data_IF_042454005233
#
_entry.id   IF_042454005233
#
_cell.length_a   1.000
_cell.length_b   1.000
_cell.length_c   1.000
_cell.angle_alpha   90.00
_cell.angle_beta   90.00
_cell.angle_gamma   90.00
#
_symmetry.space_group_name_H-M   'P 1'
#
loop_
_entity.id
_entity.type
_entity.pdbx_description
1 polymer ?
#
# COMPACT_ATOMS: atom_id res chain seq x y z
N UNK A 1 14.43 6.65 5.36
CA UNK A 1 15.01 5.95 3.97
C UNK A 1 15.03 5.04 3.51
N UNK A 2 13.43 3.69 3.96
CA UNK A 2 13.19 2.37 3.83
C UNK A 2 12.07 3.24 2.63
N UNK A 3 11.19 3.72 2.31
CA UNK A 3 10.32 4.17 1.77
C UNK A 3 10.60 5.32 0.43
N UNK A 4 11.83 5.54 0.43
CA UNK A 4 12.72 5.88 -0.88
C UNK A 4 13.39 4.76 -1.26
N UNK A 5 13.94 3.17 -0.61
CA UNK A 5 13.88 2.28 -1.08
C UNK A 5 12.22 1.59 -1.78
N UNK A 6 11.70 1.00 -1.57
CA UNK A 6 10.71 1.11 -2.08
C UNK A 6 9.97 1.74 -3.23
N UNK A 7 10.36 3.13 -3.00
CA UNK A 7 10.26 4.05 -4.42
C UNK A 7 10.78 3.50 -5.86
N UNK A 8 12.21 3.85 -4.67
CA UNK A 8 13.44 3.66 -6.20
C UNK A 8 13.35 1.81 -6.80
N UNK A 9 12.96 1.04 -6.19
CA UNK A 9 12.59 -0.35 -6.13
C UNK A 9 11.40 -0.02 -7.30
N UNK A 10 10.47 0.01 -7.19
CA UNK A 10 9.49 0.48 -8.19
C UNK A 10 9.97 1.61 -9.11
N UNK A 11 10.77 2.25 -9.25
CA UNK A 11 11.22 3.08 -10.61
C UNK A 11 12.20 2.19 -11.24
N UNK A 12 13.35 1.19 -10.29
CA UNK A 12 14.11 0.03 -11.25
C UNK A 12 13.47 -0.92 -12.16
N UNK A 13 12.09 -1.42 -10.93
CA UNK A 13 11.46 -2.46 -11.82
C UNK A 13 10.49 -1.98 -13.34
N UNK A 14 10.31 -0.49 -13.41
CA UNK A 14 9.54 0.00 -14.13
C UNK A 14 11.04 0.07 -15.60
N UNK A 15 11.71 0.50 -14.86
CA UNK A 15 13.37 0.68 -15.68
C UNK A 15 14.15 -0.41 -16.70
N UNK A 16 14.27 -1.65 -15.81
CA UNK A 16 14.38 -2.75 -15.99
C UNK A 16 14.28 -3.65 -16.94
N UNK A 17 12.99 -3.23 -17.54
CA UNK A 17 12.25 -3.71 -18.96
C UNK A 17 12.41 -3.47 -20.20
N UNK A 18 13.57 -2.32 -20.01
CA UNK A 18 13.94 -1.24 -20.90
C UNK A 18 15.49 -1.70 -21.56
N UNK A 19 15.91 -2.63 -20.41
CA UNK A 19 17.75 -2.93 -20.91
C UNK A 19 17.93 -4.66 -20.47
N UNK A 20 17.40 -5.98 -21.43
CA UNK A 20 18.35 -6.59 -21.45
C UNK A 20 18.01 -7.17 -22.61
N UNK A 21 18.85 -7.09 -23.17
CA UNK A 21 19.65 -7.81 -24.76
C UNK A 21 21.04 -8.61 -23.71
N UNK A 22 20.87 -9.80 -24.02
CA UNK A 22 21.71 -10.94 -23.39
C UNK A 22 23.32 -11.01 -23.64
N UNK A 23 23.88 -10.99 -22.94
CA UNK A 23 25.52 -11.50 -23.80
C UNK A 23 25.86 -12.19 -22.51
N UNK A 24 25.70 -13.43 -22.39
CA UNK A 24 26.40 -15.04 -21.48
C UNK A 24 27.87 -14.44 -22.16
N UNK A 25 28.89 -14.26 -20.89
CA UNK A 25 29.69 -14.91 -21.03
C UNK A 25 30.69 -15.29 -19.74
N UNK A 26 30.65 -16.52 -19.33
CA UNK A 26 31.25 -17.06 -18.05
C UNK A 26 32.62 -17.13 -17.86
N UNK A 27 33.06 -16.79 -16.98
CA UNK A 27 34.85 -17.16 -16.32
C UNK A 27 34.60 -16.75 -14.87
N UNK A 28 35.85 -17.71 -14.59
CA UNK A 28 36.02 -18.35 -12.90
C UNK A 28 36.12 -17.45 -11.91
N UNK A 29 35.47 -18.08 -10.52
CA UNK A 29 36.64 -17.36 -9.21
C UNK A 29 35.71 -18.00 -7.97
N UNK A 30 36.20 -18.91 -7.17
CA UNK A 30 35.76 -18.52 -5.72
C UNK A 30 34.98 -19.36 -4.70
N UNK A 31 35.03 -20.69 -4.54
CA UNK A 31 34.21 -21.59 -3.77
C UNK A 31 33.88 -21.35 -2.24
N UNK A 32 33.16 -19.70 -2.71
CA UNK A 32 31.70 -19.09 -1.01
C UNK A 32 30.93 -18.97 -1.59
N UNK A 33 30.72 -19.11 -3.11
CA UNK A 33 29.46 -18.94 -3.68
C UNK A 33 28.13 -19.44 -3.51
N UNK A 34 28.45 -20.43 -3.28
CA UNK A 34 27.40 -21.79 -2.86
C UNK A 34 25.76 -21.44 -1.61
N UNK A 35 25.85 -20.13 -1.24
CA UNK A 35 24.91 -19.75 -0.43
C UNK A 35 23.66 -18.41 -0.59
N UNK A 36 23.79 -18.08 -1.80
CA UNK A 36 22.38 -17.24 -2.15
C UNK A 36 21.44 -18.29 -2.75
N UNK A 37 19.82 -17.89 -2.57
CA UNK A 37 19.18 -18.73 -2.90
C UNK A 37 18.83 -18.34 -4.76
N UNK A 38 18.60 -19.03 -5.63
CA UNK A 38 19.19 -19.00 -6.94
C UNK A 38 18.18 -17.78 -7.81
N UNK A 39 17.52 -17.16 -7.23
CA UNK A 39 16.92 -15.61 -7.49
C UNK A 39 17.68 -14.31 -7.19
N UNK A 40 18.69 -15.08 -6.21
CA UNK A 40 19.36 -13.57 -5.67
C UNK A 40 20.93 -13.56 -6.57
N UNK A 41 20.60 -12.19 -7.57
CA UNK A 41 22.11 -11.70 -8.03
C UNK A 41 23.42 -11.82 -7.19
N UNK A 42 24.31 -12.53 -7.25
CA UNK A 42 25.43 -12.99 -6.23
C UNK A 42 25.96 -11.60 -5.89
N UNK A 43 26.19 -10.51 -7.31
CA UNK A 43 26.51 -9.14 -6.83
C UNK A 43 26.05 -8.63 -5.88
N UNK A 44 24.11 -8.82 -5.76
CA UNK A 44 23.25 -7.75 -4.83
C UNK A 44 23.68 -8.09 -3.61
N UNK A 45 23.55 -9.51 -3.29
CA UNK A 45 24.82 -10.29 -1.98
C UNK A 45 25.51 -10.30 -1.49
N UNK A 46 26.62 -9.74 -2.56
CA UNK A 46 28.07 -9.14 -2.21
C UNK A 46 27.72 -7.40 -1.97
N UNK A 47 27.06 -6.70 -2.01
CA UNK A 47 26.70 -5.26 -2.13
C UNK A 47 25.83 -5.32 -0.43
N UNK A 48 24.91 -5.97 -0.28
CA UNK A 48 24.44 -6.15 0.87
C UNK A 48 25.35 -6.53 2.07
N UNK A 49 26.01 -7.59 2.04
CA UNK A 49 27.19 -7.88 2.53
C UNK A 49 28.44 -6.73 3.55
N UNK A 50 28.52 -5.76 2.05
CA UNK A 50 29.91 -4.64 2.31
C UNK A 50 28.44 -3.68 3.19
N UNK A 51 27.51 -3.63 2.66
CA UNK A 51 26.75 -2.38 3.34
C UNK A 51 26.56 -2.49 4.75
N UNK A 52 26.54 -4.00 5.08
CA UNK A 52 26.27 -4.58 6.14
C UNK A 52 27.87 -4.17 7.46
N UNK A 53 28.93 -4.95 6.88
CA UNK A 53 29.78 -4.65 6.89
C UNK A 53 30.42 -2.92 7.66
N UNK A 54 29.94 -1.89 6.77
CA UNK A 54 30.40 -0.35 6.71
C UNK A 54 30.01 -0.12 7.56
N UNK A 55 28.26 -0.47 8.03
CA UNK A 55 27.36 0.30 8.59
C UNK A 55 28.07 -0.47 10.18
N UNK A 56 28.33 -1.66 10.31
CA UNK A 56 28.89 -2.44 12.14
C UNK A 56 30.56 -1.38 12.48
N UNK A 57 31.28 -1.17 10.89
CA UNK A 57 31.91 -0.32 10.88
C UNK A 57 31.87 0.58 12.08
N UNK A 58 31.01 1.47 11.57
CA UNK A 58 31.02 3.05 11.77
C UNK A 58 30.01 3.20 12.76
N UNK A 59 29.06 2.51 12.92
CA UNK A 59 28.38 2.53 14.56
C UNK A 59 28.64 1.81 15.46
N UNK A 60 30.08 1.46 15.49
CA UNK A 60 30.52 0.60 16.57
C UNK A 60 30.79 1.05 17.78
N UNK A 61 30.09 0.44 18.63
CA UNK A 61 30.01 1.41 19.70
C UNK A 61 29.58 2.79 20.25
N UNK A 62 28.57 3.02 19.12
CA UNK A 62 27.83 4.08 19.12
C UNK A 62 26.33 3.64 19.35
N UNK A 63 25.10 4.07 20.11
CA UNK A 63 24.51 4.27 20.88
C UNK A 63 23.34 3.66 20.06
N UNK A 64 22.06 3.13 19.41
CA UNK A 64 21.40 3.05 19.00
C UNK A 64 20.65 4.28 19.07
N UNK A 65 20.42 5.82 20.21
CA UNK A 65 19.99 6.45 20.06
C UNK A 65 20.61 7.91 19.51
N UNK A 66 21.70 7.57 19.73
CA UNK A 66 22.86 8.23 18.79
C UNK A 66 23.38 8.01 17.54
N UNK A 67 23.14 6.55 16.66
CA UNK A 67 23.18 6.27 15.58
C UNK A 67 21.66 6.95 15.00
N UNK A 68 20.83 6.73 15.28
CA UNK A 68 19.43 7.04 15.07
C UNK A 68 18.13 7.64 15.75
N UNK A 69 19.10 9.36 15.45
CA UNK A 69 18.15 10.23 16.97
C UNK A 69 16.21 9.83 16.43
N UNK A 70 15.92 10.35 17.72
CA UNK A 70 14.09 10.15 17.94
C UNK A 70 13.75 10.71 19.21
N UNK A 71 12.85 10.46 19.33
CA UNK A 71 12.05 10.65 20.39
C UNK A 71 11.11 9.27 21.40
N UNK A 72 11.33 9.50 22.59
CA UNK A 72 10.84 8.57 23.93
C UNK A 72 9.20 9.09 24.17
N UNK A 73 8.31 8.13 23.62
CA UNK A 73 6.68 8.49 23.62
C UNK A 73 6.54 7.88 24.92
N UNK A 74 6.01 7.86 25.77
CA UNK A 74 5.13 7.89 27.16
C UNK A 74 3.72 7.68 26.88
N UNK A 75 3.04 5.98 26.97
CA UNK A 75 1.64 6.09 27.12
C UNK A 75 1.17 5.08 28.56
N UNK A 76 0.29 5.03 28.60
CA UNK A 76 -0.25 4.27 29.56
C UNK A 76 0.24 2.52 29.57
N UNK A 77 0.70 2.19 28.80
CA UNK A 77 0.89 0.94 28.48
C UNK A 77 2.76 0.88 28.71
N UNK A 78 3.44 1.69 28.57
CA UNK A 78 5.14 1.63 28.53
C UNK A 78 5.35 3.07 27.54
N UNK A 79 6.14 2.90 27.44
CA UNK A 79 6.69 3.63 26.22
C UNK A 79 7.63 3.15 24.59
N UNK A 80 7.52 4.07 23.82
CA UNK A 80 8.03 3.21 22.24
C UNK A 80 9.00 4.39 21.99
N UNK A 81 9.99 3.69 21.49
CA UNK A 81 10.98 5.41 20.39
C UNK A 81 10.56 5.17 18.60
N UNK A 82 10.54 6.72 19.03
CA UNK A 82 9.52 7.49 17.45
C UNK A 82 11.12 8.26 17.04
N UNK A 83 11.64 7.43 15.70
CA UNK A 83 12.11 8.31 14.72
C UNK A 83 11.48 8.63 13.70
N UNK A 84 11.17 10.83 13.63
CA UNK A 84 10.45 11.59 12.32
C UNK A 84 11.76 11.83 11.74
N UNK A 85 11.22 11.38 10.42
CA UNK A 85 11.51 12.39 8.97
C UNK A 85 10.81 12.77 8.67
N UNK A 86 10.97 13.40 7.49
CA UNK A 86 10.40 14.36 6.43
C UNK A 86 11.30 14.61 4.60
N UNK A 87 10.39 14.44 3.78
CA UNK A 87 11.06 14.90 2.74
C UNK A 87 9.96 15.81 2.14
N UNK A 88 10.74 16.04 0.61
CA UNK A 88 9.59 16.93 0.06
C UNK A 88 9.47 15.79 -0.94
N UNK A 89 8.06 15.99 -1.34
CA UNK A 89 7.27 15.12 -2.66
C UNK A 89 6.37 16.25 -3.28
N UNK A 90 5.97 15.81 -4.63
CA UNK A 90 5.66 16.67 -5.29
C UNK A 90 4.20 15.51 -5.86
N UNK A 91 3.23 15.37 -5.20
CA UNK A 91 1.68 14.74 -5.36
C UNK A 91 1.25 15.04 -6.67
N UNK A 92 1.17 13.70 -7.84
CA UNK A 92 0.59 14.14 -8.71
C UNK A 92 -0.90 14.16 -8.24
N UNK A 93 -1.71 14.81 -8.39
CA UNK A 93 -3.21 14.51 -8.16
C UNK A 93 -3.75 13.94 -9.69
N UNK A 94 -3.86 13.01 -9.93
CA UNK A 94 -4.25 12.79 -11.43
C UNK A 94 -5.30 12.04 -11.68
N UNK A 95 -6.22 11.93 -10.79
CA UNK A 95 -7.63 11.32 -10.57
C UNK A 95 -8.59 12.59 -10.89
N UNK A 96 -8.42 12.71 -11.90
CA UNK A 96 -9.62 14.06 -12.56
C UNK A 96 -10.84 12.92 -13.39
N UNK A 97 -11.91 12.92 -12.97
CA UNK A 97 -13.06 12.34 -12.99
C UNK A 97 -12.91 10.85 -12.27
N UNK A 98 -12.47 10.61 -11.44
CA UNK A 98 -12.59 9.41 -10.53
C UNK A 98 -14.02 9.22 -10.43
N UNK A 99 -14.63 10.24 -9.53
CA UNK A 99 -16.25 10.35 -9.36
C UNK A 99 -17.04 9.82 -10.91
N UNK A 100 -16.72 10.32 -11.96
CA UNK A 100 -17.39 10.02 -13.23
C UNK A 100 -17.44 8.52 -13.51
N UNK A 101 -15.71 7.85 -13.34
CA UNK A 101 -15.68 6.66 -13.94
C UNK A 101 -16.14 5.61 -12.58
N UNK A 102 -16.79 5.99 -11.05
CA UNK A 102 -17.48 5.14 -10.14
C UNK A 102 -19.02 5.64 -10.70
N UNK A 103 -19.69 6.72 -11.12
CA UNK A 103 -20.99 6.30 -11.43
C UNK A 103 -21.42 5.91 -12.52
N UNK A 104 -20.56 6.15 -14.06
CA UNK A 104 -21.00 5.50 -14.39
C UNK A 104 -20.83 4.08 -14.69
N UNK A 105 -20.94 3.68 -13.82
CA UNK A 105 -20.88 2.07 -13.64
C UNK A 105 -21.86 1.51 -12.57
N UNK A 106 -23.00 0.92 -13.59
CA UNK A 106 -24.48 0.84 -12.49
C UNK A 106 -24.42 -0.68 -11.86
N UNK A 107 -23.17 -1.31 -11.91
CA UNK A 107 -23.03 -2.31 -11.61
C UNK A 107 -22.79 -2.38 -9.69
N UNK A 108 -22.74 -1.00 -9.17
CA UNK A 108 -22.23 -0.74 -7.99
C UNK A 108 -23.79 -0.75 -7.43
N UNK A 109 -24.84 -1.07 -8.18
CA UNK A 109 -26.30 -1.17 -7.31
C UNK A 109 -26.64 -2.56 -6.99
N UNK A 110 -27.44 -2.78 -6.54
CA UNK A 110 -27.78 -3.92 -6.16
C UNK A 110 -28.66 -4.54 -7.21
N UNK A 111 -28.28 -5.97 -8.01
CA UNK A 111 -29.19 -6.29 -8.83
C UNK A 111 -28.89 -6.04 -10.31
N UNK A 112 -27.96 -4.58 -10.40
CA UNK A 112 -27.72 -4.49 -12.16
C UNK A 112 -26.50 -5.33 -12.40
N UNK A 113 -26.27 -6.92 -13.23
CA UNK A 113 -25.03 -7.54 -13.52
C UNK A 113 -24.90 -6.55 -15.45
N UNK A 114 -24.04 -7.21 -15.67
CA UNK A 114 -23.81 -6.56 -17.20
C UNK A 114 -24.72 -6.68 -18.23
N UNK A 115 -25.47 -7.25 -18.15
CA UNK A 115 -26.83 -7.22 -19.08
C UNK A 115 -27.87 -6.40 -18.79
N UNK A 116 -28.25 -5.96 -17.71
CA UNK A 116 -29.18 -5.11 -17.15
C UNK A 116 -28.20 -3.52 -17.06
N UNK A 117 -27.29 -3.78 -16.99
CA UNK A 117 -26.43 -2.46 -17.16
C UNK A 117 -26.32 -2.12 -19.04
N UNK A 118 -25.45 -2.66 -19.66
CA UNK A 118 -25.69 -2.59 -21.17
C UNK A 118 -27.56 -2.06 -21.33
N UNK A 119 -28.65 -2.95 -20.76
CA UNK A 119 -30.16 -2.61 -20.94
C UNK A 119 -30.24 -1.31 -20.77
N UNK A 120 -29.66 -0.68 -19.80
CA UNK A 120 -30.03 0.84 -18.85
C UNK A 120 -29.18 1.79 -19.95
N UNK A 121 -27.83 1.88 -20.33
CA UNK A 121 -27.26 2.32 -21.11
C UNK A 121 -28.03 2.48 -22.66
N UNK A 122 -28.57 1.21 -23.56
CA UNK A 122 -29.25 1.68 -24.44
C UNK A 122 -30.55 2.76 -24.33
N UNK A 123 -30.76 2.19 -23.18
CA UNK A 123 -32.33 3.26 -22.78
C UNK A 123 -31.47 4.64 -22.73
N UNK A 124 -31.03 5.38 -22.45
CA UNK A 124 -30.28 6.63 -22.61
C UNK A 124 -29.23 7.18 -20.71
N UNK A 125 -29.49 6.47 -19.69
CA UNK A 125 -29.04 6.09 -18.57
C UNK A 125 -27.43 6.49 -18.60
N UNK A 126 -26.71 7.13 -17.99
CA UNK A 126 -25.22 7.71 -18.45
C UNK A 126 -24.68 6.97 -16.90
N UNK A 127 -25.24 7.67 -16.19
CA UNK A 127 -24.91 7.47 -14.60
C UNK A 127 -25.78 7.48 -13.44
N UNK A 128 -24.89 6.69 -12.65
CA UNK A 128 -26.25 6.01 -11.32
C UNK A 128 -26.90 7.04 -10.62
N UNK A 129 -26.58 8.75 -11.18
CA UNK A 129 -27.49 9.72 -10.64
C UNK A 129 -28.93 9.69 -11.39
N UNK A 130 -28.80 9.59 -12.98
CA UNK A 130 -29.65 9.19 -13.89
C UNK A 130 -30.54 8.18 -13.53
N UNK A 131 -30.38 6.85 -12.75
CA UNK A 131 -30.99 6.00 -11.98
C UNK A 131 -31.96 6.53 -10.81
N UNK A 132 -31.39 7.98 -10.27
CA UNK A 132 -32.41 8.44 -8.55
C UNK A 132 -33.69 8.66 -8.80
N UNK A 133 -34.50 8.52 -9.91
CA UNK A 133 -36.07 8.55 -10.62
C UNK A 133 -36.22 7.00 -11.43
N UNK A 134 -35.58 6.34 -11.32
CA UNK A 134 -35.96 4.98 -11.55
C UNK A 134 -36.84 4.11 -10.64
N UNK A 135 -38.35 3.50 -11.19
CA UNK A 135 -38.72 3.05 -10.75
C UNK A 135 -38.06 1.85 -9.53
N UNK A 136 -37.17 1.03 -10.03
CA UNK A 136 -36.57 -0.02 -9.56
C UNK A 136 -35.03 0.26 -8.71
N UNK A 137 -34.64 1.10 -9.26
CA UNK A 137 -33.03 1.56 -8.68
C UNK A 137 -32.93 2.98 -7.62
N UNK A 138 -33.44 3.41 -8.35
CA UNK A 138 -33.72 4.79 -7.46
C UNK A 138 -33.76 4.92 -5.93
N UNK A 139 -34.38 4.35 -5.22
CA UNK A 139 -34.17 3.73 -3.93
C UNK A 139 -32.04 3.62 -3.82
N UNK A 140 -31.65 2.24 -3.97
CA UNK A 140 -30.57 2.13 -4.13
C UNK A 140 -29.42 3.12 -4.82
N UNK A 141 -30.00 4.01 -6.18
CA UNK A 141 -29.34 4.83 -6.18
C UNK A 141 -28.80 6.10 -5.35
N UNK A 142 -29.89 6.49 -4.90
CA UNK A 142 -29.95 7.72 -3.31
C UNK A 142 -28.89 6.94 -2.34
N UNK A 143 -28.96 6.10 -2.35
CA UNK A 143 -28.15 5.39 -0.62
C UNK A 143 -26.97 5.43 -1.23
N UNK A 144 -26.60 4.88 -2.69
CA UNK A 144 -25.28 4.73 -3.15
C UNK A 144 -24.66 6.21 -3.24
N UNK A 145 -24.84 6.86 -3.92
CA UNK A 145 -24.71 8.58 -4.08
C UNK A 145 -24.59 9.50 -2.62
N UNK A 146 -25.48 9.15 -1.61
CA UNK A 146 -25.22 9.52 0.11
C UNK A 146 -23.82 8.97 0.34
N UNK A 147 -23.66 7.65 -0.01
CA UNK A 147 -22.07 7.25 0.51
C UNK A 147 -21.23 7.74 -0.08
N UNK A 148 -21.27 7.92 -1.61
CA UNK A 148 -20.11 8.69 -1.69
C UNK A 148 -19.77 9.85 -1.95
N UNK A 149 -20.89 10.96 -1.60
CA UNK A 149 -20.79 12.12 -0.97
C UNK A 149 -20.35 12.48 0.37
N UNK A 150 -21.15 11.36 1.21
CA UNK A 150 -20.36 11.40 2.53
C UNK A 150 -18.52 10.89 2.68
N UNK A 151 -18.35 10.38 1.70
CA UNK A 151 -16.79 10.05 1.73
C UNK A 151 -16.57 9.09 2.43
N UNK A 152 -17.57 7.82 2.97
CA UNK A 152 -17.59 6.71 3.34
C UNK A 152 -16.46 5.20 2.66
N UNK A 153 -15.45 5.62 2.26
CA UNK A 153 -14.44 4.88 1.86
C UNK A 153 -14.47 3.22 1.92
N UNK A 154 -14.16 3.43 3.23
CA UNK A 154 -13.87 1.83 3.33
C UNK A 154 -15.55 1.00 2.55
N UNK A 155 -16.95 2.08 2.74
CA UNK A 155 -18.07 1.39 2.92
C UNK A 155 -18.17 1.09 1.44
N UNK A 156 -17.51 2.06 0.26
CA UNK A 156 -18.14 2.38 -1.18
C UNK A 156 -16.79 1.24 -1.24
N UNK A 157 -15.75 0.93 -0.93
CA UNK A 157 -14.57 -0.08 -0.86
C UNK A 157 -15.26 -1.12 -1.26
N UNK A 158 -15.70 -1.36 0.07
CA UNK A 158 -16.82 -3.36 0.22
C UNK A 158 -18.07 -3.22 -0.77
N UNK A 159 -19.01 -2.50 -0.80
CA UNK A 159 -19.62 -2.43 -2.06
C UNK A 159 -18.91 -3.10 -3.51
N UNK A 160 -17.76 -1.89 -3.76
CA UNK A 160 -17.22 -2.43 -4.74
C UNK A 160 -16.44 -4.19 -5.01
N UNK A 161 -16.33 -4.77 -3.91
CA UNK A 161 -15.93 -5.75 -3.52
C UNK A 161 -16.69 -7.12 -3.53
N UNK A 162 -17.99 -6.49 -3.00
CA UNK A 162 -18.85 -7.76 -3.94
C UNK A 162 -19.30 -7.83 -5.14
N UNK A 163 -18.69 -7.34 -6.25
CA UNK A 163 -19.21 -7.03 -7.08
C UNK A 163 -18.16 -7.06 -8.39
N UNK A 164 -16.68 -6.67 -8.07
CA UNK A 164 -15.60 -6.85 -9.09
C UNK A 164 -14.54 -7.46 -7.76
N UNK A 165 -13.78 -7.98 -8.45
CA UNK A 165 -12.11 -8.51 -7.97
C UNK A 165 -11.59 -7.24 -6.85
N UNK A 166 -10.78 -8.07 -6.24
CA UNK A 166 -10.20 -6.77 -5.32
C UNK A 166 -9.03 -6.07 -6.19
N UNK A 167 -8.74 -6.45 -7.47
CA UNK A 167 -7.81 -5.79 -8.02
C UNK A 167 -7.61 -5.14 -9.18
N UNK A 168 -9.44 -4.82 -9.57
CA UNK A 168 -10.06 -4.15 -10.11
C UNK A 168 -9.43 -2.94 -10.31
N UNK A 169 -9.39 -2.13 -11.81
CA UNK A 169 -8.68 -0.73 -11.49
C UNK A 169 -9.96 0.64 -11.01
N UNK A 170 -11.03 0.31 -11.29
CA UNK A 170 -12.10 1.21 -10.15
C UNK A 170 -11.55 0.89 -8.69
N UNK A 171 -10.61 0.00 -8.19
CA UNK A 171 -10.74 -0.02 -6.41
C UNK A 171 -9.50 1.03 -6.63
N UNK A 172 -8.86 1.32 -7.20
CA UNK A 172 -7.37 2.18 -7.31
C UNK A 172 -8.53 3.43 -7.64
N UNK A 173 -9.61 3.94 -8.39
CA UNK A 173 -10.03 5.08 -8.62
C UNK A 173 -10.65 5.87 -7.50
N UNK A 174 -11.05 4.80 -6.47
CA UNK A 174 -11.82 5.10 -5.18
C UNK A 174 -10.79 6.28 -5.04
N UNK A 175 -9.64 5.85 -4.92
CA UNK A 175 -8.68 6.71 -4.42
C UNK A 175 -8.88 8.22 -4.19
N UNK A 176 -9.22 8.72 -5.75
CA UNK A 176 -9.23 10.04 -6.34
C UNK A 176 -10.76 10.48 -5.72
N UNK A 177 -10.94 10.24 -4.91
CA UNK A 177 -12.02 10.55 -3.91
C UNK A 177 -11.84 11.26 -2.50
N UNK A 178 -10.41 11.39 -1.85
CA UNK A 178 -10.22 11.78 -1.40
C UNK A 178 -8.75 12.52 -1.54
N UNK A 179 -8.63 13.35 -0.50
CA UNK A 179 -7.07 14.13 -0.73
C UNK A 179 -5.91 13.30 -0.22
N UNK A 180 -4.45 13.77 -0.48
CA UNK A 180 -3.55 13.03 -0.42
C UNK A 180 -3.20 12.66 1.35
N UNK A 181 -3.67 13.54 2.43
CA UNK A 181 -3.96 13.83 3.63
C UNK A 181 -4.86 12.80 4.47
N UNK A 182 -5.24 12.46 3.57
CA UNK A 182 -6.27 11.25 4.15
C UNK A 182 -5.68 10.29 3.99
N UNK A 183 -4.67 9.58 3.13
CA UNK A 183 -4.01 8.46 3.22
C UNK A 183 -2.68 8.08 3.93
N UNK A 184 -2.88 7.30 4.90
CA UNK A 184 -1.71 6.65 5.83
C UNK A 184 -0.79 5.45 4.67
N UNK A 185 0.47 5.29 4.08
CA UNK A 185 1.06 4.78 3.55
C UNK A 185 1.83 3.80 4.74
N UNK A 186 1.53 2.38 5.10
CA UNK A 186 1.93 1.78 5.93
C UNK A 186 3.18 0.61 5.16
N UNK A 187 4.09 0.45 6.54
CA UNK A 187 4.73 -0.76 6.47
C UNK A 187 5.22 -1.49 7.45
N UNK A 188 5.41 -2.65 7.93
CA UNK A 188 6.13 -3.30 8.86
C UNK A 188 7.22 -4.50 8.96
N UNK A 189 8.21 -4.30 9.60
CA UNK A 189 9.13 -4.66 9.50
C UNK A 189 9.00 -5.93 11.48
N UNK A 190 9.76 -7.21 10.94
CA UNK A 190 9.23 -8.25 12.06
C UNK A 190 10.65 -9.11 12.06
N UNK A 191 10.53 -10.21 13.28
CA UNK A 191 11.88 -10.67 13.87
C UNK A 191 11.60 -12.20 12.90
N UNK A 192 10.64 -12.42 11.64
CA UNK A 192 10.28 -13.70 10.89
C UNK A 192 8.57 -13.54 11.53
N UNK A 193 8.30 -14.64 10.48
CA UNK A 193 7.01 -14.58 10.04
C UNK A 193 6.21 -15.60 11.44
N UNK A 194 4.92 -14.95 12.20
CA UNK A 194 3.87 -15.47 12.89
C UNK A 194 4.69 -15.51 14.24
N UNK A 195 3.59 -14.94 15.36
CA UNK A 195 4.12 -14.99 16.50
C UNK A 195 5.33 -14.08 16.81
N UNK A 196 6.25 -13.92 15.78
CA UNK A 196 7.09 -12.50 16.15
C UNK A 196 7.03 -11.31 16.70
N UNK A 197 7.61 -10.98 17.67
CA UNK A 197 7.71 -9.20 17.55
C UNK A 197 7.88 -8.43 16.51
N UNK A 198 6.66 -7.05 16.72
CA UNK A 198 7.45 -6.19 15.04
C UNK A 198 8.37 -5.59 15.88
N UNK A 199 9.00 -5.15 15.19
CA UNK A 199 10.77 -4.35 15.17
C UNK A 199 10.53 -3.07 14.93
N UNK A 200 9.79 -2.87 13.88
CA UNK A 200 9.56 -1.24 13.64
C UNK A 200 7.93 -1.22 12.84
N UNK A 201 7.63 -0.22 13.28
CA UNK A 201 5.99 0.20 12.51
C UNK A 201 6.33 1.29 11.87
N UNK A 202 5.87 1.38 10.56
CA UNK A 202 6.23 2.81 9.25
C UNK A 202 4.78 3.39 8.95
N UNK A 203 4.36 4.54 9.42
CA UNK A 203 3.74 5.00 8.59
C UNK A 203 4.24 6.56 8.31
N UNK A 204 3.94 6.55 6.69
CA UNK A 204 3.93 7.64 5.98
C UNK A 204 2.58 8.30 5.51
N UNK A 205 2.84 9.63 5.59
CA UNK A 205 1.42 10.67 5.13
C UNK A 205 2.16 11.86 4.32
N UNK A 206 1.48 12.51 3.68
CA UNK A 206 1.17 13.78 3.14
C UNK A 206 1.05 15.11 4.15
N UNK A 207 1.76 15.77 4.43
CA UNK A 207 1.23 16.93 5.81
C UNK A 207 2.06 18.44 5.10
N UNK A 208 1.00 19.32 4.60
CA UNK A 208 1.94 20.77 4.29
C UNK A 208 2.98 20.23 2.80
N UNK A 209 2.94 19.46 1.69
CA UNK A 209 3.62 19.50 0.44
C UNK A 209 4.40 18.61 0.93
N UNK A 210 5.11 17.80 2.25
CA UNK A 210 6.11 17.05 2.66
C UNK A 210 5.26 16.07 2.63
N UNK A 211 5.96 14.33 2.39
CA UNK A 211 5.97 13.28 3.32
C UNK A 211 6.51 13.49 4.63
N UNK A 212 5.77 13.34 5.84
CA UNK A 212 5.95 12.93 6.96
C UNK A 212 6.45 11.40 7.81
N UNK A 213 7.16 10.97 7.47
CA UNK A 213 7.15 9.14 8.03
C UNK A 213 7.92 9.16 9.55
N UNK A 214 7.02 8.85 10.54
CA UNK A 214 6.81 7.74 11.50
C UNK A 214 7.67 6.66 11.22
N UNK A 215 8.66 6.36 12.05
CA UNK A 215 9.15 4.97 12.54
C UNK A 215 9.04 4.83 13.98
N UNK A 216 7.74 3.84 14.58
CA UNK A 216 7.80 3.62 15.98
C UNK A 216 8.98 1.99 16.18
N UNK A 217 10.15 2.16 16.16
CA UNK A 217 10.99 1.31 16.61
C UNK A 217 10.70 0.55 17.88
N UNK A 218 11.01 -1.04 17.76
CA UNK A 218 10.53 -1.58 19.20
C UNK A 218 12.45 -1.88 20.07
N UNK A 219 12.80 -1.40 20.63
CA UNK A 219 13.83 -1.46 21.26
C UNK A 219 14.04 -3.04 22.10
N UNK A 220 13.00 -3.04 22.55
CA UNK A 220 13.04 -3.91 23.20
C UNK A 220 11.36 -4.78 23.24
N UNK A 221 11.35 -5.91 23.67
CA UNK A 221 9.81 -6.48 23.54
C UNK A 221 8.64 -6.14 24.38
N UNK A 222 9.27 -5.55 25.38
CA UNK A 222 8.87 -4.55 26.46
C UNK A 222 7.58 -3.22 25.58
N UNK A 223 8.46 -2.76 24.47
CA UNK A 223 7.67 -1.42 24.00
C UNK A 223 6.71 -1.64 23.14
N UNK A 224 7.01 -2.86 22.51
CA UNK A 224 6.22 -3.40 21.28
C UNK A 224 4.34 -2.59 21.38
N UNK A 225 3.82 -3.27 22.87
CA UNK A 225 2.67 -3.29 23.15
C UNK A 225 2.45 -1.18 23.06
N UNK A 226 3.09 -0.59 23.21
CA UNK A 226 3.15 0.52 23.42
C UNK A 226 3.19 1.41 22.00
N UNK A 227 4.25 1.10 20.95
CA UNK A 227 4.47 0.97 19.58
C UNK A 227 3.29 0.65 18.64
N UNK A 228 2.54 -0.39 18.92
CA UNK A 228 1.49 -0.66 18.56
C UNK A 228 0.38 0.13 18.53
N UNK A 229 0.39 0.61 20.05
CA UNK A 229 -1.13 1.08 20.43
C UNK A 229 -1.30 2.96 20.02
N UNK A 230 0.46 3.04 19.83
CA UNK A 230 0.44 5.05 19.01
C UNK A 230 0.37 4.43 17.83
N UNK A 231 0.61 3.38 17.02
CA UNK A 231 0.54 3.56 15.65
C UNK A 231 -0.82 3.51 15.40
N UNK A 232 -1.34 2.42 16.22
CA UNK A 232 -3.19 2.41 15.88
C UNK A 232 -3.61 3.85 15.94
N UNK A 233 -3.80 4.57 17.04
CA UNK A 233 -3.65 6.01 17.19
C UNK A 233 -3.10 7.01 16.31
N UNK A 234 -2.19 7.01 15.88
CA UNK A 234 -1.96 7.59 14.46
C UNK A 234 -2.47 7.41 13.16
N UNK A 235 -2.83 6.18 13.02
CA UNK A 235 -3.77 5.41 12.06
C UNK A 235 -5.24 6.37 12.12
N UNK A 236 -5.26 6.51 13.35
CA UNK A 236 -7.15 7.19 13.32
C UNK A 236 -7.63 8.80 12.80
N UNK A 237 -5.85 9.14 12.29
CA UNK A 237 -5.90 10.47 11.76
C UNK A 237 -6.70 9.87 10.40
N UNK A 238 -6.11 9.24 9.57
CA UNK A 238 -6.19 8.98 8.06
C UNK A 238 -7.68 7.90 8.08
N UNK A 239 -8.32 8.10 6.40
CA UNK A 239 -9.74 7.67 6.00
C UNK A 239 -9.44 6.31 5.49
N UNK A 240 -7.79 6.19 4.91
CA UNK A 240 -7.40 5.23 4.26
C UNK A 240 -6.19 4.63 4.27
N UNK A 241 -5.81 3.61 4.21
CA UNK A 241 -4.74 3.18 4.38
C UNK A 241 -3.94 2.45 2.71
N UNK A 242 -2.95 2.73 2.61
CA UNK A 242 -2.19 2.80 1.28
C UNK A 242 -0.66 1.61 2.10
N UNK A 243 -0.30 0.33 1.43
CA UNK A 243 0.64 -1.19 1.77
C UNK A 243 1.00 -1.77 0.28
N UNK A 244 2.05 -1.91 0.33
CA UNK A 244 2.87 -3.51 -0.54
C UNK A 244 2.06 -5.08 0.16
N UNK A 245 1.06 -5.41 -0.09
CA UNK A 245 1.11 -6.91 0.26
C UNK A 245 0.16 -6.62 1.88
N UNK A 246 0.12 -5.66 2.30
CA UNK A 246 -0.33 -5.34 3.80
C UNK A 246 -1.56 -6.22 4.06
N UNK A 247 -2.82 -5.95 3.14
CA UNK A 247 -4.18 -6.68 3.29
C UNK A 247 -3.68 -8.65 3.71
N UNK A 248 -2.39 -8.66 3.21
CA UNK A 248 -2.21 -10.38 3.21
C UNK A 248 -1.35 -10.41 4.60
N UNK A 249 -0.32 -9.60 5.13
CA UNK A 249 0.95 -9.75 5.87
C UNK A 249 0.56 -8.69 6.84
N UNK A 250 0.94 -7.20 7.05
CA UNK A 250 1.15 -6.05 7.64
C UNK A 250 -0.04 -6.33 8.47
N UNK A 251 -1.60 -5.96 7.96
CA UNK A 251 -2.26 -5.60 8.67
C UNK A 251 -2.68 -7.01 9.87
N UNK A 252 -3.01 -8.06 8.99
CA UNK A 252 -3.59 -9.61 9.87
C UNK A 252 -2.21 -9.48 11.22
N UNK A 253 -1.23 -9.31 10.52
CA UNK A 253 -0.02 -9.34 12.11
C UNK A 253 -0.08 -8.35 13.05
N UNK A 254 -0.42 -7.53 12.62
CA UNK A 254 -0.56 -6.09 13.50
C UNK A 254 -1.87 -6.41 14.73
N UNK A 255 -3.10 -7.05 13.63
CA UNK A 255 -4.27 -7.01 14.32
C UNK A 255 -3.81 -8.77 15.61
N UNK A 256 -2.70 -9.59 15.14
CA UNK A 256 -2.56 -10.41 15.72
C UNK A 256 -1.86 -10.18 17.13
N UNK A 257 -0.96 -8.82 17.05
CA UNK A 257 -0.28 -8.68 18.08
C UNK A 257 -1.18 -7.70 19.15
N UNK A 258 -1.71 -7.12 18.75
CA UNK A 258 -2.92 -6.12 19.47
C UNK A 258 -4.04 -7.05 20.14
N UNK A 259 -4.70 -8.42 19.87
CA UNK A 259 -4.86 -9.72 20.65
C UNK A 259 -4.33 -9.69 21.30
N UNK A 260 -2.84 -10.33 21.11
CA UNK A 260 -2.01 -10.74 21.86
C UNK A 260 -1.38 -10.35 23.15
N UNK A 261 -1.70 -8.55 23.41
CA UNK A 261 -1.62 -7.80 24.46
C UNK A 261 -2.90 -7.21 24.95
N UNK A 262 -3.92 -7.78 24.35
CA UNK A 262 -5.33 -7.87 24.84
C UNK A 262 -5.86 -6.08 24.66
N UNK A 263 -5.39 -5.68 23.50
CA UNK A 263 -5.63 -4.41 23.01
C UNK A 263 -6.65 -4.16 22.49
N UNK A 264 -8.11 -3.69 22.47
CA UNK A 264 -9.50 -3.97 21.66
C UNK A 264 -9.74 -2.51 20.80
N UNK A 265 -8.23 -3.06 19.58
CA UNK A 265 -8.07 -2.07 18.66
C UNK A 265 -8.16 -2.86 17.01
N UNK A 266 -9.03 -2.18 16.34
CA UNK A 266 -9.17 -2.64 14.74
C UNK A 266 -8.80 -1.56 13.88
N UNK A 267 -8.03 -2.08 12.97
CA UNK A 267 -7.94 -0.90 11.85
C UNK A 267 -8.85 -1.27 10.83
N UNK A 268 -9.97 -0.60 11.03
CA UNK A 268 -11.11 -0.32 10.19
C UNK A 268 -11.52 0.78 9.32
N UNK A 269 -10.24 0.69 8.35
CA UNK A 269 -10.14 1.40 7.15
C UNK A 269 -10.07 0.86 5.85
N UNK A 270 -10.32 1.69 4.47
CA UNK A 270 -10.12 2.02 3.44
C UNK A 270 -8.74 1.09 3.16
N UNK A 271 -8.94 0.36 2.31
CA UNK A 271 -7.29 -0.74 2.40
C UNK A 271 -6.93 -0.76 0.71
N UNK A 272 -6.23 0.14 0.20
CA UNK A 272 -5.03 0.28 -1.18
C UNK A 272 -3.82 -0.66 -1.26
N UNK A 273 -3.93 -2.10 -1.12
CA UNK A 273 -2.87 -3.07 -1.37
C UNK A 273 -2.21 -2.98 -3.04
N UNK A 274 -1.21 -2.51 -3.03
CA UNK A 274 -0.23 -2.28 -4.00
C UNK A 274 -0.47 -3.84 -5.38
N UNK A 275 0.05 -4.16 -4.33
CA UNK A 275 0.72 -5.73 -4.95
C UNK A 275 -0.47 -6.46 -5.85
N UNK A 276 -1.61 -6.36 -5.38
CA UNK A 276 -3.06 -6.70 -6.46
C UNK A 276 -2.62 -6.03 -8.09
N UNK A 277 -2.27 -4.40 -7.79
CA UNK A 277 -2.20 -4.19 -9.09
C UNK A 277 -1.29 -4.79 -9.93
N UNK A 278 -0.06 -4.71 -9.23
CA UNK A 278 1.11 -5.33 -10.15
C UNK A 278 0.77 -6.72 -10.54
N UNK A 279 0.50 -7.50 -9.43
CA UNK A 279 -0.26 -9.14 -10.37
C UNK A 279 -1.03 -9.05 -11.44
N UNK A 280 -2.05 -7.87 -11.79
CA UNK A 280 -2.46 -7.78 -12.95
C UNK A 280 -1.91 -7.49 -14.00
N UNK A 281 -1.48 -6.58 -14.19
CA UNK A 281 -0.10 -5.72 -14.75
C UNK A 281 0.36 -7.00 -15.62
N UNK A 282 1.25 -7.88 -14.49
CA UNK A 282 2.21 -9.05 -14.97
C UNK A 282 1.36 -9.77 -15.61
N UNK A 283 0.00 -10.20 -15.55
CA UNK A 283 -0.56 -11.45 -16.21
C UNK A 283 -0.94 -10.65 -17.08
N UNK A 284 -1.58 -9.65 -17.73
CA UNK A 284 -1.94 -9.12 -18.93
C UNK A 284 -0.68 -9.60 -19.48
N UNK A 285 0.75 -8.71 -19.42
CA UNK A 285 1.99 -8.84 -20.12
C UNK A 285 2.18 -9.96 -20.27
N UNK A 286 1.72 -10.92 -19.58
CA UNK A 286 2.30 -12.72 -19.74
C UNK A 286 1.10 -13.30 -20.48
N UNK A 287 0.01 -12.46 -20.75
CA UNK A 287 -1.08 -13.10 -22.13
C UNK A 287 -1.07 -12.32 -22.90
N UNK A 288 -0.72 -11.37 -23.16
CA UNK A 288 -0.34 -10.20 -24.41
C UNK A 288 1.02 -10.43 -24.72
N UNK A 289 1.53 -11.11 -25.84
CA UNK A 289 3.10 -11.08 -26.25
C UNK A 289 3.37 -9.19 -25.89
N UNK A 290 4.57 -9.28 -25.67
CA UNK A 290 5.51 -8.10 -25.39
C UNK A 290 5.10 -6.85 -26.43
N UNK A 291 5.27 -7.51 -28.00
CA UNK A 291 5.28 -6.29 -28.93
C UNK A 291 3.81 -5.25 -28.99
N UNK A 292 2.44 -5.57 -29.21
CA UNK A 292 1.21 -5.22 -29.00
C UNK A 292 0.81 -4.09 -28.76
N UNK A 293 1.75 -3.71 -27.37
CA UNK A 293 1.48 -2.86 -26.06
C UNK A 293 1.57 -1.36 -26.20
N UNK A 294 2.66 -1.26 -27.36
CA UNK A 294 3.43 0.10 -27.10
C UNK A 294 2.35 1.25 -27.83
N UNK A 295 1.02 1.22 -28.11
CA UNK A 295 -0.05 2.19 -28.54
C UNK A 295 -0.76 2.15 -27.60
N UNK A 296 -0.94 1.39 -26.26
CA UNK A 296 -1.93 1.77 -25.69
C UNK A 296 -1.84 2.27 -24.20
N UNK A 297 -0.21 3.07 -24.19
CA UNK A 297 0.23 3.71 -22.70
C UNK A 297 0.87 5.01 -23.19
N UNK A 298 0.20 5.60 -24.11
CA UNK A 298 1.17 7.48 -24.36
C UNK A 298 0.04 8.17 -25.15
N UNK A 299 -1.40 8.16 -24.59
CA UNK A 299 -2.48 9.19 -25.19
C UNK A 299 -3.46 8.97 -23.62
#
# INVERSE_FOLDING_TARGET
>A
MLFGRAFKSLERMFSLERECKASEEEEAGGFEARCAPNWVLSSNYFQVMNLKRRLLETYRGVSLEEAVPGEVISTNVGQCYLIHSECQAEFYNRLEGAREAIISNFKFLYGIGEKTEAKLKRRGYRTIEDLTRHPKWGKAAREFLDLLDMRHLKRVQELLWQRVPKSHPLCFQLAGLNQEEDFAMIDIETMGLFFKPIILLGVAHSEGGKIKVHQYLVRSVAEEVAALKVFVEELDRFNAIISYNGRAFDIPFIEQRLRYYGLNSNIDKAHFDLLQRFRQRTRIFRTVGLPQLKNLFWD
#
